data_IF_280696658927
#
_entry.id   IF_280696658927
#
_cell.length_a   1.000
_cell.length_b   1.000
_cell.length_c   1.000
_cell.angle_alpha   90.00
_cell.angle_beta   90.00
_cell.angle_gamma   90.00
#
_symmetry.space_group_name_H-M   'P 1'
#
loop_
_entity.id
_entity.type
_entity.pdbx_description
1 polymer ?
#
# COMPACT_ATOMS: atom_id res chain seq x y z
N UNK A 1 7.59 -17.69 -96.08
CA UNK A 1 9.01 -16.81 -96.67
C UNK A 1 9.24 -15.91 -95.47
N UNK A 2 10.91 -15.80 -95.64
CA UNK A 2 11.50 -14.96 -94.94
C UNK A 2 12.01 -15.10 -93.37
N UNK A 3 12.67 -16.01 -92.50
CA UNK A 3 14.43 -15.83 -92.51
C UNK A 3 14.80 -14.99 -91.97
N UNK A 4 15.14 -15.27 -90.90
CA UNK A 4 16.16 -14.64 -89.64
C UNK A 4 16.31 -13.46 -88.88
N UNK A 5 16.63 -13.55 -87.93
CA UNK A 5 18.57 -13.47 -87.96
C UNK A 5 18.09 -13.43 -86.04
N UNK A 6 19.19 -14.20 -85.27
CA UNK A 6 19.46 -14.34 -84.11
C UNK A 6 20.85 -13.02 -83.94
N UNK A 7 20.59 -12.41 -82.80
CA UNK A 7 21.54 -11.79 -82.58
C UNK A 7 21.60 -12.02 -80.41
N UNK A 8 22.77 -12.82 -80.11
CA UNK A 8 23.59 -13.45 -78.42
C UNK A 8 23.25 -11.77 -78.09
N UNK A 9 22.83 -11.28 -76.81
CA UNK A 9 23.18 -10.49 -75.94
C UNK A 9 23.30 -11.25 -74.71
N UNK A 10 24.79 -10.86 -74.06
CA UNK A 10 25.32 -11.54 -72.95
C UNK A 10 24.76 -11.13 -71.52
N UNK A 11 24.19 -12.73 -70.67
CA UNK A 11 23.52 -11.79 -69.24
C UNK A 11 24.35 -11.96 -68.51
N UNK A 12 24.79 -10.38 -67.87
CA UNK A 12 25.47 -10.12 -67.11
C UNK A 12 25.11 -10.40 -65.51
N UNK A 13 25.52 -11.62 -64.78
CA UNK A 13 24.25 -12.03 -63.60
C UNK A 13 24.80 -10.90 -62.72
N UNK A 14 24.75 -9.95 -62.22
CA UNK A 14 25.17 -9.16 -61.06
C UNK A 14 24.27 -9.98 -59.63
N UNK A 15 25.18 -10.64 -59.09
CA UNK A 15 24.28 -11.01 -57.87
C UNK A 15 25.06 -10.39 -57.15
N UNK A 16 23.39 -9.54 -56.36
CA UNK A 16 23.84 -8.36 -55.40
C UNK A 16 23.19 -9.71 -54.22
N UNK A 17 24.15 -9.64 -53.22
CA UNK A 17 24.27 -10.27 -52.02
C UNK A 17 23.30 -9.29 -51.09
N UNK A 18 22.30 -9.75 -50.57
CA UNK A 18 21.72 -8.89 -49.53
C UNK A 18 21.95 -9.47 -48.43
N UNK A 19 22.61 -8.85 -47.23
CA UNK A 19 23.06 -8.83 -46.36
C UNK A 19 21.57 -8.55 -45.37
N UNK A 20 21.30 -9.86 -45.36
CA UNK A 20 20.10 -9.59 -44.08
C UNK A 20 20.62 -9.34 -43.09
N UNK A 21 20.79 -8.24 -42.43
CA UNK A 21 21.11 -7.79 -40.94
C UNK A 21 19.81 -8.44 -39.69
N UNK A 22 19.71 -9.81 -39.77
CA UNK A 22 18.99 -10.79 -38.73
C UNK A 22 19.35 -9.73 -36.87
N UNK A 23 18.53 -8.78 -36.57
CA UNK A 23 18.60 -8.78 -35.47
C UNK A 23 18.17 -9.83 -34.68
N UNK A 24 18.92 -10.04 -33.66
CA UNK A 24 18.70 -11.46 -32.57
C UNK A 24 17.42 -10.60 -31.76
N UNK A 25 16.66 -11.96 -31.52
CA UNK A 25 15.27 -11.69 -30.71
C UNK A 25 15.73 -11.27 -29.60
N UNK A 26 15.57 -9.97 -29.06
CA UNK A 26 15.79 -9.50 -27.85
C UNK A 26 14.94 -10.79 -26.57
N UNK A 27 16.03 -11.48 -26.00
CA UNK A 27 15.78 -11.87 -25.09
C UNK A 27 14.49 -11.23 -24.24
N UNK A 28 13.78 -11.62 -23.23
CA UNK A 28 13.22 -10.82 -22.43
C UNK A 28 14.07 -10.82 -21.46
N UNK A 29 14.51 -9.93 -21.09
CA UNK A 29 15.00 -9.19 -19.98
C UNK A 29 14.53 -9.37 -18.45
N UNK A 30 14.99 -10.05 -17.86
CA UNK A 30 13.85 -10.47 -16.48
C UNK A 30 13.96 -9.48 -15.66
N UNK A 31 13.28 -9.18 -15.41
CA UNK A 31 12.92 -8.24 -14.28
C UNK A 31 13.75 -8.05 -13.51
N UNK A 32 14.26 -6.46 -12.79
CA UNK A 32 15.64 -6.37 -12.33
C UNK A 32 15.53 -7.24 -10.55
N UNK A 33 15.69 -8.48 -10.51
CA UNK A 33 15.88 -9.08 -8.86
C UNK A 33 15.98 -7.81 -8.21
N UNK A 34 15.24 -7.90 -7.29
CA UNK A 34 15.30 -6.32 -6.14
C UNK A 34 16.92 -6.61 -5.26
N UNK A 35 17.40 -5.57 -6.02
CA UNK A 35 18.26 -5.15 -5.12
C UNK A 35 18.39 -5.11 -3.69
N UNK A 36 18.84 -5.65 -2.91
CA UNK A 36 19.22 -5.32 -1.61
C UNK A 36 19.07 -4.14 -0.62
N UNK A 37 19.38 -2.96 -1.69
CA UNK A 37 19.44 -1.38 -1.78
C UNK A 37 17.55 -1.32 -2.25
N UNK A 38 16.78 -2.19 -3.00
CA UNK A 38 15.79 -2.04 -3.27
C UNK A 38 14.91 -2.34 -2.16
N UNK A 39 15.13 -3.55 -1.55
CA UNK A 39 14.59 -3.87 -0.57
C UNK A 39 14.37 -3.09 0.64
N UNK A 40 15.38 -2.08 0.89
CA UNK A 40 15.19 -1.30 2.09
C UNK A 40 15.10 0.23 1.81
N UNK A 41 14.47 0.57 0.33
CA UNK A 41 13.95 0.74 -0.45
C UNK A 41 12.04 0.66 -0.13
N UNK A 42 11.91 -0.55 -0.11
CA UNK A 42 10.42 -0.76 0.00
C UNK A 42 10.19 -1.21 1.76
N UNK A 43 11.01 -0.85 2.47
CA UNK A 43 11.36 -0.64 4.15
C UNK A 43 10.15 0.74 4.87
N UNK A 44 9.96 1.51 3.54
CA UNK A 44 8.91 2.51 4.19
C UNK A 44 7.23 2.01 3.65
N UNK A 45 7.34 0.57 3.59
CA UNK A 45 5.87 0.44 3.12
C UNK A 45 4.85 -0.32 4.42
N UNK A 46 3.45 -0.69 4.41
CA UNK A 46 2.53 -0.84 5.45
C UNK A 46 3.45 -2.30 5.61
N UNK A 47 3.06 -2.71 6.77
CA UNK A 47 3.62 -3.71 7.20
C UNK A 47 2.63 -5.19 7.35
N UNK A 48 3.28 -6.14 6.68
CA UNK A 48 2.56 -7.29 6.52
C UNK A 48 2.13 -8.07 7.76
N UNK A 49 1.25 -8.61 8.21
CA UNK A 49 1.08 -9.59 9.30
C UNK A 49 -0.28 -10.87 8.82
N UNK A 50 -0.34 -11.56 10.01
CA UNK A 50 -0.87 -12.79 9.41
C UNK A 50 -2.47 -12.15 9.63
N UNK A 51 -3.72 -12.35 9.12
CA UNK A 51 -4.95 -12.48 9.02
C UNK A 51 -5.55 -12.49 10.24
N UNK A 52 -6.04 -11.59 10.79
CA UNK A 52 -7.23 -11.50 12.04
C UNK A 52 -8.79 -11.69 11.37
N UNK A 53 -9.38 -12.30 12.12
CA UNK A 53 -10.88 -12.17 12.10
C UNK A 53 -11.39 -10.80 12.08
N UNK A 54 -12.18 -10.40 11.07
CA UNK A 54 -13.03 -8.80 10.49
C UNK A 54 -13.24 -8.99 12.25
N UNK A 55 -13.45 -7.54 12.47
CA UNK A 55 -13.63 -7.14 14.01
C UNK A 55 -14.23 -5.67 13.53
N UNK A 56 -15.75 -5.28 13.65
CA UNK A 56 -16.80 -4.08 13.58
C UNK A 56 -16.90 -3.90 14.95
N UNK A 57 -17.31 -2.53 15.09
CA UNK A 57 -18.05 -1.94 16.27
C UNK A 57 -18.43 -0.51 15.85
N UNK A 58 -19.50 -0.30 16.19
CA UNK A 58 -20.36 0.58 16.23
C UNK A 58 -20.68 1.17 17.45
N UNK A 59 -20.67 2.81 17.87
CA UNK A 59 -20.73 3.73 19.25
C UNK A 59 -20.98 4.58 18.99
N UNK A 60 -22.14 5.22 19.25
CA UNK A 60 -22.48 6.75 19.57
C UNK A 60 -21.57 6.91 20.19
N UNK A 61 -21.05 7.93 20.22
CA UNK A 61 -20.21 9.04 21.12
C UNK A 61 -19.58 10.34 21.26
N UNK A 62 -20.52 10.84 22.17
CA UNK A 62 -20.97 12.34 22.12
C UNK A 62 -19.52 13.59 23.22
N UNK A 63 -19.94 14.66 23.41
CA UNK A 63 -19.25 15.54 24.06
C UNK A 63 -17.94 15.28 25.09
N UNK A 64 -18.66 14.36 26.15
CA UNK A 64 -17.73 13.47 26.88
C UNK A 64 -16.56 12.22 26.42
N UNK A 65 -16.69 12.09 25.27
CA UNK A 65 -15.54 11.38 24.79
C UNK A 65 -15.98 9.79 24.81
N UNK A 66 -15.06 8.79 24.79
CA UNK A 66 -15.88 7.63 24.81
C UNK A 66 -14.37 6.65 24.41
N UNK A 67 -14.23 5.27 24.66
CA UNK A 67 -13.22 4.26 23.86
C UNK A 67 -14.11 3.08 23.09
N UNK A 68 -13.76 3.25 21.64
CA UNK A 68 -14.37 1.99 21.03
C UNK A 68 -13.22 0.79 20.54
N UNK A 69 -13.46 -0.32 21.07
CA UNK A 69 -12.26 -1.14 20.27
C UNK A 69 -13.21 -1.95 19.26
N UNK A 70 -11.93 -2.47 18.61
CA UNK A 70 -12.37 -2.89 17.22
C UNK A 70 -11.38 -4.16 17.37
N UNK A 71 -11.83 -5.46 17.83
CA UNK A 71 -10.40 -6.62 17.94
C UNK A 71 -9.51 -6.21 18.91
N UNK A 72 -8.16 -6.14 18.61
CA UNK A 72 -7.20 -5.75 19.20
C UNK A 72 -6.91 -4.28 19.77
N UNK A 73 -7.53 -3.45 18.65
CA UNK A 73 -7.17 -2.34 18.17
C UNK A 73 -7.82 -1.25 19.28
N UNK A 74 -7.60 0.07 19.37
CA UNK A 74 -8.67 0.61 20.09
C UNK A 74 -8.41 2.54 19.87
N UNK A 75 -9.87 3.00 19.49
CA UNK A 75 -9.84 4.57 19.39
C UNK A 75 -10.28 5.05 20.93
N UNK A 76 -9.02 6.24 21.47
CA UNK A 76 -9.73 6.57 22.39
C UNK A 76 -10.08 8.15 21.97
N UNK A 77 -11.43 8.67 22.53
CA UNK A 77 -12.00 10.07 21.31
C UNK A 77 -11.91 10.99 22.94
N UNK A 78 -11.19 12.00 23.12
CA UNK A 78 -11.30 12.70 24.72
C UNK A 78 -12.72 14.03 24.62
N UNK A 79 -12.80 14.09 25.88
CA UNK A 79 -13.61 14.84 25.77
C UNK A 79 -13.50 15.95 25.31
N UNK A 80 -14.20 16.86 24.44
CA UNK A 80 -14.42 17.85 23.87
C UNK A 80 -13.64 17.45 22.66
N UNK A 81 -13.38 16.32 22.02
CA UNK A 81 -13.26 16.28 20.95
C UNK A 81 -14.09 16.07 19.42
N UNK A 82 -15.44 15.90 20.16
CA UNK A 82 -16.71 16.31 19.68
C UNK A 82 -17.60 17.17 20.05
N UNK A 83 -18.50 17.86 19.37
CA UNK A 83 -19.26 19.08 19.43
C UNK A 83 -20.35 18.40 19.81
N UNK A 84 -21.18 17.03 19.11
CA UNK A 84 -22.40 16.73 19.30
C UNK A 84 -22.38 15.21 19.27
N UNK A 85 -23.28 14.09 19.98
CA UNK A 85 -23.23 12.94 19.51
C UNK A 85 -22.94 12.66 17.92
N UNK A 86 -22.16 11.91 17.38
CA UNK A 86 -22.21 11.18 16.49
C UNK A 86 -21.82 9.46 16.78
N UNK A 87 -22.67 8.66 15.69
CA UNK A 87 -22.28 7.11 15.59
C UNK A 87 -21.30 7.42 14.70
N UNK A 88 -20.41 6.57 15.30
CA UNK A 88 -18.96 6.11 14.61
C UNK A 88 -18.89 4.55 14.38
N UNK A 89 -18.76 3.92 13.35
CA UNK A 89 -18.42 2.55 12.92
C UNK A 89 -16.63 2.54 12.44
N UNK A 90 -16.26 1.70 12.84
CA UNK A 90 -15.11 1.20 13.02
C UNK A 90 -14.79 -0.25 12.35
N UNK A 91 -14.13 -0.67 11.57
CA UNK A 91 -13.77 -1.73 10.90
C UNK A 91 -12.45 -2.31 10.40
N UNK A 92 -11.84 -3.43 10.74
CA UNK A 92 -10.88 -3.89 11.19
C UNK A 92 -11.04 -5.08 10.33
N UNK A 93 -10.97 -5.24 8.60
CA UNK A 93 -11.31 -6.45 7.93
C UNK A 93 -9.88 -7.12 7.90
N UNK A 94 -10.31 -8.58 7.63
CA UNK A 94 -9.39 -9.70 7.15
C UNK A 94 -8.41 -9.70 6.46
N UNK A 95 -7.03 -9.14 6.86
CA UNK A 95 -6.48 -8.55 5.45
C UNK A 95 -4.86 -9.18 6.09
N UNK A 96 -3.86 -9.21 4.97
CA UNK A 96 -2.60 -8.94 5.82
C UNK A 96 -2.20 -8.00 6.30
N UNK A 97 -2.84 -6.66 6.19
CA UNK A 97 -2.36 -5.20 6.43
C UNK A 97 -3.37 -5.28 8.13
N UNK A 98 -3.39 -4.77 9.19
CA UNK A 98 -3.69 -4.38 10.05
C UNK A 98 -4.39 -3.13 10.15
N UNK A 99 -5.32 -2.68 9.47
CA UNK A 99 -5.87 -1.37 9.04
C UNK A 99 -7.22 -1.29 9.70
N UNK A 100 -7.57 -0.22 9.80
CA UNK A 100 -9.22 0.51 10.66
C UNK A 100 -9.58 1.42 9.30
N UNK A 101 -10.87 1.18 9.06
CA UNK A 101 -11.62 2.05 8.09
C UNK A 101 -13.00 2.79 9.07
N UNK A 102 -12.56 4.21 9.42
CA UNK A 102 -13.88 4.71 9.91
C UNK A 102 -14.79 5.31 9.08
N UNK A 103 -15.84 5.00 9.72
CA UNK A 103 -16.98 5.98 9.19
C UNK A 103 -17.45 7.16 10.90
N UNK A 104 -18.33 7.75 10.13
CA UNK A 104 -18.58 8.43 8.79
C UNK A 104 -16.77 9.26 8.76
N UNK A 105 -16.59 8.59 7.70
CA UNK A 105 -15.40 9.53 6.24
C UNK A 105 -15.09 11.07 6.54
N UNK A 106 -14.21 11.80 6.85
CA UNK A 106 -13.93 13.26 6.95
C UNK A 106 -14.30 13.85 8.21
N UNK A 107 -14.60 13.48 9.32
CA UNK A 107 -15.49 13.44 10.36
C UNK A 107 -13.65 14.17 11.39
N UNK A 108 -14.10 15.50 11.07
CA UNK A 108 -13.31 16.05 11.82
C UNK A 108 -12.76 16.65 14.04
N UNK A 109 -11.82 16.30 14.26
CA UNK A 109 -11.76 16.50 15.70
C UNK A 109 -11.44 17.72 15.81
N UNK A 110 -12.36 18.48 17.24
CA UNK A 110 -12.03 19.58 17.87
C UNK A 110 -10.51 19.47 18.39
N UNK A 111 -10.35 18.15 19.02
CA UNK A 111 -9.31 17.71 19.76
C UNK A 111 -8.71 16.11 19.27
N UNK A 112 -7.66 16.11 19.39
CA UNK A 112 -7.30 15.08 18.50
C UNK A 112 -7.40 13.68 19.38
N UNK A 113 -8.25 12.41 18.36
CA UNK A 113 -8.54 11.46 18.82
C UNK A 113 -7.22 10.23 18.98
N UNK A 114 -7.15 8.95 19.81
CA UNK A 114 -5.88 8.33 20.13
C UNK A 114 -6.04 7.10 19.52
N UNK A 115 -5.75 6.53 18.42
CA UNK A 115 -5.72 5.44 17.79
C UNK A 115 -4.63 4.39 18.11
N UNK A 116 -4.58 2.98 19.21
CA UNK A 116 -3.99 2.28 19.14
C UNK A 116 -4.05 1.26 18.60
N UNK A 117 -3.13 0.80 17.50
CA UNK A 117 -3.01 -0.17 16.99
C UNK A 117 -2.11 -0.97 17.58
N UNK A 118 -2.90 -2.83 17.73
CA UNK A 118 -2.21 -3.53 17.68
C UNK A 118 -1.14 -4.49 16.91
N UNK A 119 0.02 -5.12 16.56
CA UNK A 119 1.08 -5.49 16.04
C UNK A 119 1.30 -6.48 16.22
N UNK A 120 0.64 -7.65 17.35
CA UNK A 120 1.47 -8.58 17.78
C UNK A 120 1.40 -9.87 16.61
N UNK A 121 0.46 -9.95 15.76
CA UNK A 121 0.25 -10.52 14.23
C UNK A 121 0.95 -10.74 13.66
N UNK A 122 1.86 -9.44 13.50
CA UNK A 122 2.67 -9.00 12.50
C UNK A 122 3.95 -10.01 12.44
N UNK A 123 4.60 -9.94 11.23
CA UNK A 123 6.19 -10.45 10.92
C UNK A 123 7.11 -9.52 11.29
N UNK A 124 7.87 -9.26 11.88
CA UNK A 124 8.77 -8.47 12.80
C UNK A 124 10.27 -8.74 11.95
N UNK A 125 10.37 -9.93 11.99
CA UNK A 125 11.88 -10.29 10.55
C UNK A 125 12.57 -9.38 10.10
N UNK A 126 13.34 -9.08 10.52
CA UNK A 126 13.96 -7.78 9.61
C UNK A 126 14.06 -5.88 9.89
N UNK A 127 13.30 -6.22 10.46
CA UNK A 127 12.51 -4.66 10.96
C UNK A 127 12.69 -4.43 12.37
N UNK A 128 13.81 -2.96 12.57
CA UNK A 128 13.99 -2.87 14.22
C UNK A 128 13.37 -1.10 13.71
N UNK A 129 12.77 -0.75 12.74
CA UNK A 129 12.74 0.35 12.65
C UNK A 129 11.09 0.92 13.71
N UNK A 130 10.77 1.49 13.91
CA UNK A 130 9.63 2.12 14.80
C UNK A 130 8.77 2.26 14.05
N UNK A 131 7.21 1.48 14.74
CA UNK A 131 6.05 1.20 14.10
C UNK A 131 5.63 2.87 13.94
N UNK A 132 4.74 3.17 12.51
CA UNK A 132 3.79 4.20 12.90
C UNK A 132 2.30 3.57 11.97
N UNK A 133 1.61 4.90 12.61
CA UNK A 133 0.50 4.86 11.63
C UNK A 133 0.10 5.51 10.70
N UNK A 134 0.06 4.71 9.31
CA UNK A 134 -0.18 5.86 8.10
C UNK A 134 -1.80 5.73 8.06
N UNK A 135 -2.21 7.04 7.19
CA UNK A 135 -3.40 7.67 6.34
C UNK A 135 -2.90 7.28 5.45
N UNK A 136 -3.86 5.85 4.59
CA UNK A 136 -4.01 5.37 3.41
C UNK A 136 -5.31 5.65 2.15
N UNK A 137 -5.35 5.33 1.38
CA UNK A 137 -6.49 5.22 0.31
C UNK A 137 -7.04 4.14 0.85
N UNK A 138 -8.51 3.39 -0.01
CA UNK A 138 -9.04 1.94 -0.25
C UNK A 138 -8.17 1.25 -1.09
N UNK A 139 -6.99 1.86 -1.63
CA UNK A 139 -5.93 1.07 -2.38
C UNK A 139 -4.84 0.83 -1.72
N UNK A 140 -4.95 1.09 -0.53
CA UNK A 140 -3.86 1.19 0.54
C UNK A 140 -2.12 1.69 0.26
N UNK A 141 -2.54 2.70 -0.71
CA UNK A 141 -1.34 3.70 -1.26
C UNK A 141 -1.25 4.74 0.55
N UNK A 142 0.02 4.78 0.54
CA UNK A 142 0.06 5.91 1.60
C UNK A 142 0.29 7.10 1.60
N UNK A 143 -1.06 7.92 1.98
CA UNK A 143 -0.65 9.57 1.50
C UNK A 143 -0.06 10.00 2.34
N UNK A 144 -0.25 10.14 3.82
CA UNK A 144 1.06 10.30 4.91
C UNK A 144 0.95 9.76 6.29
N UNK A 145 2.03 10.09 6.60
CA UNK A 145 1.95 9.87 8.36
C UNK A 145 1.66 10.38 9.03
N UNK A 146 0.52 9.60 10.43
CA UNK A 146 0.27 10.56 11.52
C UNK A 146 2.03 10.19 12.64
N UNK A 147 1.31 11.38 13.17
CA UNK A 147 2.38 11.60 14.64
C UNK A 147 1.85 10.70 15.59
N UNK A 148 3.46 9.20 15.68
CA UNK A 148 2.82 7.85 16.77
C UNK A 148 4.24 8.08 17.05
N UNK A 149 3.97 7.20 18.32
CA UNK A 149 4.28 6.47 19.38
C UNK A 149 4.69 4.98 19.32
N UNK A 150 5.36 4.22 19.06
CA UNK A 150 5.63 3.18 19.01
C UNK A 150 6.21 2.28 20.37
N UNK A 151 5.56 1.41 21.13
CA UNK A 151 6.02 0.63 22.11
C UNK A 151 6.11 -0.72 21.52
N UNK A 152 7.32 -1.11 21.28
CA UNK A 152 7.57 -2.66 21.11
C UNK A 152 7.68 -3.63 21.90
N UNK A 153 7.39 -2.98 23.16
CA UNK A 153 6.94 -4.81 24.09
C UNK A 153 5.57 -4.81 24.39
N UNK A 154 5.03 -3.82 24.07
CA UNK A 154 3.59 -4.14 23.91
C UNK A 154 2.77 -5.00 22.75
N UNK A 155 3.99 -4.34 21.81
CA UNK A 155 3.49 -4.68 20.31
C UNK A 155 2.46 -4.07 19.90
N UNK A 156 2.27 -2.15 20.20
CA UNK A 156 1.36 -1.23 20.20
C UNK A 156 1.82 -0.33 19.41
N UNK A 157 1.30 0.45 18.31
CA UNK A 157 1.63 1.57 18.38
C UNK A 157 0.29 2.46 18.33
N UNK A 158 0.32 3.71 18.86
CA UNK A 158 -0.69 4.71 18.92
C UNK A 158 -0.52 6.16 18.41
N UNK A 159 -1.38 6.32 17.60
CA UNK A 159 -1.23 7.52 16.91
C UNK A 159 -2.34 8.96 16.73
N UNK A 160 -1.97 9.89 16.61
CA UNK A 160 -3.12 11.07 16.85
C UNK A 160 -3.69 11.24 15.78
N UNK A 161 -5.32 10.81 15.28
CA UNK A 161 -5.93 11.32 14.81
C UNK A 161 -6.55 12.65 14.46
N UNK A 162 -6.54 13.27 13.78
CA UNK A 162 -7.26 14.80 13.49
C UNK A 162 -8.67 14.55 12.78
N UNK A 163 -9.08 13.47 11.92
CA UNK A 163 -9.99 13.37 11.11
C UNK A 163 -9.91 11.38 10.92
N UNK A 164 -11.53 11.43 10.16
CA UNK A 164 -11.78 10.22 9.84
C UNK A 164 -11.43 9.69 8.59
N UNK A 165 -10.54 8.47 8.81
CA UNK A 165 -10.22 8.02 7.50
C UNK A 165 -10.14 6.23 7.39
N UNK A 166 -8.82 5.74 6.53
CA UNK A 166 -8.57 4.73 6.64
C UNK A 166 -7.23 4.97 7.03
N UNK A 167 -6.68 4.04 8.11
CA UNK A 167 -5.68 3.68 8.65
C UNK A 167 -4.60 2.83 8.87
N UNK A 168 -3.71 2.03 8.84
CA UNK A 168 -2.91 1.45 8.25
C UNK A 168 -1.69 1.58 9.42
N UNK A 169 -0.88 0.10 9.36
CA UNK A 169 0.06 0.38 10.27
C UNK A 169 1.68 0.27 9.07
N UNK A 170 2.56 0.92 9.26
CA UNK A 170 3.41 0.89 8.88
C UNK A 170 4.56 1.10 9.01
N UNK A 171 5.76 0.80 8.70
CA UNK A 171 7.20 1.45 9.22
C UNK A 171 8.26 2.47 8.75
#
# INVERSE_FOLDING_TARGET
MKVARLTRAALVITAAALLSCGEPPLSPVPPPQGSLIGSLLQATGLLHCTPLPTATATQTVGPAGGVIRIGPHALSIPAGALGAPVTITATAPSDDVNRIQFQPQGLVFQRSAALTMSYANCNLLGTLLPKRIAYTDDALDILSYVLSLDNLFAKKVTGKLYHFSNYAIAW
#
